data_IF_563396196035
#
_entry.id   IF_563396196035
#
_cell.length_a   1.000
_cell.length_b   1.000
_cell.length_c   1.000
_cell.angle_alpha   90.00
_cell.angle_beta   90.00
_cell.angle_gamma   90.00
#
_symmetry.space_group_name_H-M   'P 1'
#
loop_
_entity.id
_entity.type
_entity.pdbx_description
1 polymer ?
#
# COMPACT_ATOMS: atom_id res chain seq x y z
N UNK A 1 -4.12 11.80 5.11
CA UNK A 1 -4.89 10.31 6.50
C UNK A 1 -3.78 10.79 7.65
N UNK A 2 -2.39 10.43 8.01
CA UNK A 2 -1.75 10.79 8.64
C UNK A 2 -2.37 11.75 10.04
N UNK A 3 -2.44 13.18 9.19
CA UNK A 3 -3.17 14.05 10.26
C UNK A 3 -4.35 13.75 10.77
N UNK A 4 -5.23 13.30 9.98
CA UNK A 4 -6.45 13.35 10.29
C UNK A 4 -7.14 11.87 10.86
N UNK A 5 -6.21 10.78 10.98
CA UNK A 5 -6.37 10.07 11.93
C UNK A 5 -5.25 9.88 13.61
N UNK A 6 -4.38 10.72 13.24
CA UNK A 6 -3.59 10.97 14.29
C UNK A 6 -2.88 9.76 14.56
N UNK A 7 -2.76 8.77 13.60
CA UNK A 7 -1.83 7.48 13.46
C UNK A 7 -0.93 7.36 12.74
N UNK A 8 -0.08 6.89 12.45
CA UNK A 8 1.11 6.45 11.44
C UNK A 8 0.59 5.63 10.08
N UNK A 9 1.01 5.48 9.44
CA UNK A 9 0.44 5.08 8.03
C UNK A 9 1.54 4.47 7.66
N UNK A 10 0.80 3.30 7.00
CA UNK A 10 2.25 2.42 6.02
C UNK A 10 1.26 1.84 4.72
N UNK A 11 1.47 2.42 4.08
CA UNK A 11 0.79 1.97 2.05
C UNK A 11 2.15 0.85 1.87
N UNK A 12 1.70 -0.49 1.66
CA UNK A 12 2.24 -1.45 1.40
C UNK A 12 1.46 -2.13 0.13
N UNK A 13 2.82 -2.56 -1.03
CA UNK A 13 2.22 -3.28 -2.54
C UNK A 13 3.01 -4.42 -2.55
N UNK A 14 2.91 -5.40 -3.57
CA UNK A 14 3.32 -6.42 -3.77
C UNK A 14 4.59 -6.39 -4.76
N UNK A 15 4.14 -5.34 -5.50
CA UNK A 15 5.13 -5.04 -6.68
C UNK A 15 5.16 -3.40 -6.73
N UNK A 16 6.48 -3.64 -7.35
CA UNK A 16 6.96 -2.11 -7.41
C UNK A 16 5.72 -0.90 -8.24
N UNK A 17 5.13 -0.12 -7.52
CA UNK A 17 4.81 0.76 -8.57
C UNK A 17 5.40 1.36 -9.93
N UNK A 18 4.84 1.45 -11.54
CA UNK A 18 5.28 2.13 -12.19
C UNK A 18 4.46 3.74 -12.08
N UNK A 19 5.52 4.34 -11.75
CA UNK A 19 5.18 5.51 -11.89
C UNK A 19 4.87 6.41 -12.89
N UNK A 20 5.67 6.40 -13.85
CA UNK A 20 4.84 6.49 -15.32
C UNK A 20 3.86 6.25 -15.64
N UNK A 21 3.80 4.85 -15.57
CA UNK A 21 1.96 4.11 -16.65
C UNK A 21 1.33 4.95 -15.72
N UNK A 22 1.65 5.15 -13.96
CA UNK A 22 0.34 5.23 -13.72
C UNK A 22 0.13 6.86 -13.62
N UNK A 23 0.98 7.58 -14.03
CA UNK A 23 0.91 9.09 -14.35
C UNK A 23 -0.13 9.11 -15.91
N UNK A 24 0.42 8.43 -16.70
CA UNK A 24 -0.10 8.39 -18.34
C UNK A 24 -1.66 7.99 -18.26
N UNK A 25 -1.62 6.76 -17.22
CA UNK A 25 -3.22 6.44 -16.74
C UNK A 25 -4.12 7.56 -16.10
N UNK A 26 -3.52 8.45 -15.37
CA UNK A 26 -4.62 9.46 -14.86
C UNK A 26 -4.49 10.64 -15.65
N UNK A 27 -4.01 10.73 -16.75
CA UNK A 27 -4.66 11.67 -17.95
C UNK A 27 -5.54 11.35 -18.18
N UNK A 28 -6.50 10.35 -18.07
CA UNK A 28 -7.97 9.88 -18.57
C UNK A 28 -8.72 9.85 -17.55
N UNK A 29 -8.18 10.70 -16.28
CA UNK A 29 -8.99 10.45 -15.13
C UNK A 29 -9.25 11.92 -14.83
N UNK A 30 -10.82 12.22 -14.17
CA UNK A 30 -11.02 13.87 -14.03
C UNK A 30 -10.17 13.89 -12.70
N UNK A 31 -10.15 15.02 -12.18
CA UNK A 31 -9.10 15.18 -11.52
C UNK A 31 -7.69 14.92 -11.58
N UNK A 32 -6.70 14.75 -12.21
CA UNK A 32 -5.51 13.95 -12.60
C UNK A 32 -4.91 14.67 -11.95
N UNK A 33 -4.48 16.40 -11.68
CA UNK A 33 -3.43 16.79 -11.14
C UNK A 33 -3.65 16.68 -9.50
N UNK A 34 -4.76 16.76 -8.73
CA UNK A 34 -4.97 16.84 -7.52
C UNK A 34 -4.68 14.81 -7.50
N UNK A 35 -4.47 14.02 -7.84
CA UNK A 35 -4.17 12.34 -7.82
C UNK A 35 -2.99 12.29 -7.95
N UNK A 36 -2.30 12.94 -8.72
CA UNK A 36 -0.83 13.20 -8.83
C UNK A 36 0.28 13.66 -7.68
N UNK A 37 -0.54 14.72 -7.08
CA UNK A 37 -0.15 15.37 -5.79
C UNK A 37 -0.03 14.64 -4.66
N UNK A 38 -1.56 13.60 -4.68
CA UNK A 38 -1.39 12.67 -3.53
C UNK A 38 -0.55 11.34 -3.83
N UNK A 39 -0.30 11.20 -4.68
CA UNK A 39 1.00 10.01 -5.16
C UNK A 39 2.10 10.50 -4.66
N UNK A 40 2.71 12.07 -5.42
CA UNK A 40 3.87 12.72 -4.51
C UNK A 40 4.08 12.73 -3.05
N UNK A 41 2.97 13.37 -2.75
CA UNK A 41 2.72 13.48 -1.41
C UNK A 41 2.90 11.90 0.04
N UNK A 42 3.00 11.12 -0.74
CA UNK A 42 3.14 9.73 -0.32
C UNK A 42 4.24 9.18 0.29
N UNK A 43 5.70 10.15 -0.86
CA UNK A 43 6.42 10.38 -0.63
C UNK A 43 7.58 8.94 -0.85
N UNK A 44 8.54 8.23 -0.77
CA UNK A 44 9.15 7.76 -1.05
C UNK A 44 9.24 6.27 -1.50
N UNK A 45 9.05 5.58 -2.54
CA UNK A 45 8.69 3.93 -2.35
C UNK A 45 10.31 3.35 -1.62
N UNK A 46 10.17 2.72 -0.36
CA UNK A 46 10.94 1.73 0.14
C UNK A 46 10.90 0.46 0.00
N UNK A 47 11.60 -0.57 -0.33
CA UNK A 47 11.86 -1.97 -0.63
C UNK A 47 11.82 -2.62 1.18
N UNK A 48 10.91 -3.41 1.40
CA UNK A 48 11.06 -4.26 2.46
C UNK A 48 10.93 -5.60 3.09
N UNK A 49 12.28 -6.24 3.30
CA UNK A 49 12.17 -7.64 3.22
C UNK A 49 10.86 -7.79 4.34
N UNK A 50 9.91 -8.61 4.01
CA UNK A 50 8.67 -9.18 5.42
C UNK A 50 9.31 -10.52 6.28
N UNK A 51 9.99 -11.07 5.31
CA UNK A 51 10.37 -12.89 5.66
C UNK A 51 11.79 -12.65 4.50
N UNK A 52 12.02 -13.87 5.00
CA UNK A 52 13.83 -14.57 4.79
C UNK A 52 13.15 -15.68 3.64
N UNK A 53 12.21 -15.31 3.36
CA UNK A 53 11.81 -16.34 2.02
C UNK A 53 12.43 -15.58 0.64
N UNK A 54 13.05 -14.12 0.41
CA UNK A 54 13.57 -13.19 -0.06
C UNK A 54 12.51 -12.34 -0.94
N UNK A 55 11.09 -12.19 -0.58
CA UNK A 55 9.53 -11.82 -1.10
C UNK A 55 9.86 -10.45 -0.33
N UNK A 56 9.70 -9.14 -1.64
CA UNK A 56 10.05 -7.98 -1.06
C UNK A 56 8.47 -7.34 -1.08
N UNK A 57 8.33 -6.22 -0.47
CA UNK A 57 7.07 -5.39 -0.09
C UNK A 57 7.95 -4.38 -0.77
N UNK A 58 7.20 -3.55 -1.52
CA UNK A 58 7.24 -1.84 -1.59
C UNK A 58 5.93 -1.65 -0.93
N UNK A 59 6.65 -0.23 -0.10
CA UNK A 59 6.09 0.72 1.01
C UNK A 59 6.52 2.19 1.09
N UNK A 60 5.50 3.09 1.24
CA UNK A 60 5.56 4.04 1.61
C UNK A 60 4.89 4.54 2.80
N UNK A 61 5.95 5.81 3.76
CA UNK A 61 5.25 5.70 5.35
C UNK A 61 5.27 7.02 5.23
N UNK A 62 4.04 7.25 6.30
CA UNK A 62 3.82 8.77 7.16
C UNK A 62 3.74 8.92 8.56
N UNK A 63 4.45 9.48 9.29
CA UNK A 63 4.73 9.47 10.55
C UNK A 63 5.13 8.54 11.40
N UNK A 64 5.83 7.99 10.50
CA UNK A 64 7.12 6.61 11.35
C UNK A 64 8.43 6.54 10.79
N UNK A 65 9.42 6.32 11.52
CA UNK A 65 10.47 6.17 11.13
C UNK A 65 10.74 4.45 9.94
N UNK A 66 11.92 4.42 8.80
CA UNK A 66 11.65 3.35 8.12
C UNK A 66 11.69 2.21 9.17
N UNK A 67 12.78 2.30 10.35
CA UNK A 67 13.31 0.82 11.20
C UNK A 67 11.75 0.33 11.48
N UNK A 68 10.87 1.65 12.24
CA UNK A 68 9.84 0.84 12.78
C UNK A 68 8.68 0.67 11.90
N UNK A 69 9.12 1.08 11.03
CA UNK A 69 7.91 0.43 9.81
C UNK A 69 8.36 -1.29 9.19
N UNK A 70 9.83 -1.04 9.21
CA UNK A 70 10.18 -2.38 8.25
C UNK A 70 9.74 -3.61 9.96
N UNK A 71 10.47 -3.44 11.34
CA UNK A 71 9.31 -3.82 12.24
C UNK A 71 8.01 -4.46 12.29
N UNK A 72 7.22 -3.45 11.90
CA UNK A 72 5.80 -4.06 12.12
C UNK A 72 5.63 -4.31 10.94
N UNK A 73 6.21 -4.44 9.77
CA UNK A 73 5.54 -5.23 8.36
C UNK A 73 6.10 -6.54 8.23
N UNK A 74 7.63 -6.92 9.42
CA UNK A 74 8.00 -8.28 9.33
C UNK A 74 6.57 -9.27 10.43
N UNK A 75 6.74 -8.11 11.66
CA UNK A 75 6.43 -8.71 12.84
C UNK A 75 4.27 -9.48 12.48
N UNK A 76 4.16 -8.52 11.59
CA UNK A 76 2.91 -8.37 11.05
C UNK A 76 2.25 -9.33 9.80
N UNK A 77 3.74 -10.04 9.00
CA UNK A 77 3.16 -10.70 8.38
C UNK A 77 3.70 -12.03 8.43
N UNK A 78 2.95 -12.69 9.13
CA UNK A 78 3.17 -14.11 10.04
C UNK A 78 3.69 -15.42 8.59
N UNK A 79 2.34 -15.62 7.92
CA UNK A 79 2.50 -16.28 6.91
C UNK A 79 2.62 -15.93 5.13
N UNK A 80 2.48 -14.74 5.08
CA UNK A 80 2.92 -14.60 4.06
C UNK A 80 4.18 -12.98 3.70
N UNK A 81 4.57 -12.55 2.61
CA UNK A 81 5.25 -10.58 2.19
C UNK A 81 4.46 -9.75 2.92
N UNK A 82 2.75 -9.90 2.93
CA UNK A 82 2.08 -8.76 2.94
C UNK A 82 1.20 -9.26 4.69
N UNK A 83 1.05 -8.22 5.19
CA UNK A 83 0.52 -8.03 6.69
C UNK A 83 -0.89 -8.71 6.36
N UNK A 84 -1.12 -9.41 7.75
CA UNK A 84 -2.17 -10.37 7.87
C UNK A 84 -4.16 -10.07 7.60
N UNK A 85 -3.43 -8.59 8.45
CA UNK A 85 -4.75 -7.58 8.74
C UNK A 85 -5.25 -7.44 7.27
N UNK A 86 -3.89 -7.23 5.94
CA UNK A 86 -4.65 -6.65 4.58
C UNK A 86 -5.17 -8.49 3.92
N UNK A 87 -4.28 -9.20 4.49
CA UNK A 87 -5.01 -10.46 3.72
C UNK A 87 -6.37 -10.82 3.79
N UNK A 88 -6.32 -10.40 5.43
CA UNK A 88 -8.05 -10.41 6.04
C UNK A 88 -8.73 -9.89 5.41
N UNK A 89 -8.66 -8.29 5.36
CA UNK A 89 -9.30 -7.46 4.91
C UNK A 89 -9.38 -7.67 2.72
N UNK A 90 -8.60 -8.30 2.30
CA UNK A 90 -8.82 -8.81 0.79
C UNK A 90 -9.77 -10.09 0.80
N UNK A 91 -9.84 -11.04 1.46
CA UNK A 91 -9.89 -12.07 1.73
C UNK A 91 -11.83 -11.90 1.65
N UNK A 92 -12.30 -11.02 2.87
CA UNK A 92 -13.16 -10.57 3.27
C UNK A 92 -13.78 -9.74 1.80
N UNK A 93 -13.41 -8.67 1.15
CA UNK A 93 -13.36 -8.29 0.16
C UNK A 93 -13.74 -8.88 -0.94
N UNK A 94 -12.86 -9.69 -1.41
CA UNK A 94 -13.19 -10.64 -2.43
C UNK A 94 -14.49 -11.32 -2.48
N UNK A 95 -14.89 -11.89 -1.40
CA UNK A 95 -15.76 -12.80 -0.86
C UNK A 95 -17.66 -12.09 -0.91
N UNK A 96 -17.35 -11.00 -0.67
CA UNK A 96 -18.22 -9.69 -1.06
C UNK A 96 -18.56 -9.44 -2.40
N UNK A 97 -17.56 -8.98 -3.35
CA UNK A 97 -17.69 -8.81 -4.83
C UNK A 97 -17.93 -9.72 -5.33
N UNK A 98 -17.93 -11.03 -5.24
CA UNK A 98 -18.60 -12.28 -5.67
C UNK A 98 -19.99 -12.43 -6.04
N UNK A 99 -20.80 -11.45 -4.27
CA UNK A 99 -22.14 -11.58 -4.47
C UNK A 99 -22.43 -10.14 -5.14
N UNK A 100 -22.36 -9.12 -5.09
CA UNK A 100 -22.84 -7.96 -5.83
C UNK A 100 -22.91 -7.88 -7.48
N UNK A 101 -23.72 -7.66 -8.07
CA UNK A 101 -24.48 -7.82 -8.83
C UNK A 101 -23.30 -6.43 -9.62
N UNK A 102 -23.15 -7.18 -11.05
CA UNK A 102 -22.95 -6.36 -12.06
C UNK A 102 -23.73 -5.22 -11.70
N UNK A 103 -22.97 -3.56 -12.00
CA UNK A 103 -23.75 -2.65 -12.20
C UNK A 103 -22.99 -2.48 -13.14
#
# INVERSE_FOLDING_TARGET
LFKTVNLPVIAVAREKPDLEKIRKALENLPECERRWQAIESAGKIIEVQTRNTGETVYTQIAGVSQEDAEKILKSTSTRSNIPEALRVAHIIASGLTRSGEKI
#
